data_IF_280170406625
#
_entry.id   IF_280170406625
#
_cell.length_a   1.000
_cell.length_b   1.000
_cell.length_c   1.000
_cell.angle_alpha   90.00
_cell.angle_beta   90.00
_cell.angle_gamma   90.00
#
_symmetry.space_group_name_H-M   'P 1'
#
loop_
_entity.id
_entity.type
_entity.pdbx_description
1 polymer ?
#
# COMPACT_ATOMS: atom_id res chain seq x y z
N UNK A 1 0.95 -28.02 -12.57
CA UNK A 1 1.00 -27.88 -11.37
C UNK A 1 1.55 -26.49 -10.69
N UNK A 2 2.37 -26.02 -11.34
CA UNK A 2 2.61 -25.05 -11.02
C UNK A 2 1.51 -23.56 -10.64
N UNK A 3 1.01 -23.35 -11.26
CA UNK A 3 -0.14 -22.24 -11.30
C UNK A 3 -1.08 -22.48 -9.33
N UNK A 4 -0.86 -23.22 -8.77
CA UNK A 4 -1.24 -23.24 -7.71
C UNK A 4 -0.43 -23.16 -6.64
N UNK A 5 1.02 -23.94 -6.48
CA UNK A 5 2.09 -23.40 -6.42
C UNK A 5 2.50 -22.33 -5.99
N UNK A 6 2.65 -21.30 -7.59
CA UNK A 6 3.14 -19.68 -7.70
C UNK A 6 1.87 -19.13 -6.96
N UNK A 7 1.07 -19.47 -6.92
CA UNK A 7 -0.03 -18.59 -5.99
C UNK A 7 -0.27 -19.00 -4.98
N UNK A 8 0.30 -20.11 -4.03
CA UNK A 8 0.40 -20.49 -2.67
C UNK A 8 1.74 -19.19 -2.04
N UNK A 9 2.67 -19.41 -2.91
CA UNK A 9 4.06 -18.46 -2.72
C UNK A 9 3.66 -17.51 -2.52
N UNK A 10 2.74 -16.55 -3.81
CA UNK A 10 2.30 -15.31 -3.77
C UNK A 10 1.68 -14.55 -3.04
N UNK A 11 0.11 -15.18 -2.24
CA UNK A 11 -0.33 -15.03 -1.19
C UNK A 11 0.27 -15.50 0.57
N UNK A 12 1.31 -16.38 0.75
CA UNK A 12 2.49 -16.41 1.65
C UNK A 12 3.28 -15.15 1.91
N UNK A 13 3.87 -14.45 0.35
CA UNK A 13 4.38 -12.87 0.44
C UNK A 13 3.43 -11.85 0.60
N UNK A 14 2.40 -11.87 -0.25
CA UNK A 14 2.00 -11.02 0.04
C UNK A 14 0.91 -10.41 1.47
N UNK A 15 0.50 -11.37 2.40
CA UNK A 15 0.71 -11.36 3.47
C UNK A 15 1.43 -10.84 4.79
N UNK A 16 2.83 -10.88 4.05
CA UNK A 16 3.90 -10.06 4.61
C UNK A 16 4.23 -8.38 4.84
N UNK A 17 3.47 -7.99 3.56
CA UNK A 17 3.49 -6.87 3.38
C UNK A 17 3.02 -5.75 4.33
N UNK A 18 1.99 -5.61 5.12
CA UNK A 18 1.24 -4.97 5.77
C UNK A 18 2.35 -4.48 6.72
N UNK A 19 2.86 -3.49 6.70
CA UNK A 19 3.22 -3.18 7.92
C UNK A 19 3.02 -2.49 8.99
N UNK A 20 3.39 -2.59 10.30
CA UNK A 20 1.98 -1.75 11.32
C UNK A 20 2.75 -0.07 11.51
N UNK A 21 4.03 0.18 10.59
CA UNK A 21 4.48 1.23 10.98
C UNK A 21 4.73 1.67 9.40
N UNK A 22 4.03 3.18 9.73
CA UNK A 22 4.13 3.97 8.23
C UNK A 22 5.50 4.95 7.64
N UNK A 23 6.11 4.66 7.11
CA UNK A 23 7.26 5.92 6.70
C UNK A 23 6.92 6.85 6.35
N UNK A 24 7.52 8.06 7.21
CA UNK A 24 7.40 9.37 6.62
C UNK A 24 7.76 9.74 5.44
N UNK A 25 8.55 8.99 4.56
CA UNK A 25 8.80 9.80 3.51
C UNK A 25 7.83 8.98 2.47
N UNK A 26 7.61 10.24 1.67
CA UNK A 26 6.42 10.32 0.44
C UNK A 26 6.88 9.26 -0.61
N UNK A 27 7.64 9.06 -0.65
CA UNK A 27 8.66 8.52 -2.14
C UNK A 27 8.58 6.57 -1.79
N UNK A 28 9.00 6.52 -0.21
CA UNK A 28 8.49 4.76 0.29
C UNK A 28 7.22 4.58 0.01
N UNK A 29 6.53 5.50 0.54
CA UNK A 29 5.00 5.23 0.22
C UNK A 29 4.50 4.88 -0.95
N UNK A 30 4.94 5.64 -2.10
CA UNK A 30 4.68 5.39 -3.38
C UNK A 30 4.94 4.25 -4.25
N UNK A 31 6.45 3.93 -3.58
CA UNK A 31 6.92 2.49 -4.28
C UNK A 31 6.25 0.74 -3.17
N UNK A 32 5.95 1.45 -2.04
CA UNK A 32 5.49 0.42 -1.36
C UNK A 32 3.40 0.38 -1.97
N UNK A 33 2.97 1.74 -2.28
CA UNK A 33 1.78 1.34 -3.09
C UNK A 33 1.91 0.42 -4.52
N UNK A 34 2.89 0.99 -5.04
CA UNK A 34 3.38 0.07 -6.25
C UNK A 34 3.39 -1.31 -6.19
N UNK A 35 3.74 -1.78 -5.18
CA UNK A 35 4.40 -3.11 -4.98
C UNK A 35 3.47 -3.51 -4.98
N UNK A 36 2.25 -3.03 -3.76
CA UNK A 36 1.04 -3.67 -3.20
C UNK A 36 0.40 -4.05 -4.28
N UNK A 37 -0.09 -2.67 -5.01
CA UNK A 37 -0.54 -3.03 -6.47
C UNK A 37 -0.09 -3.73 -7.70
N UNK A 38 1.09 -3.91 -7.86
CA UNK A 38 2.14 -5.45 -8.39
C UNK A 38 1.28 -6.57 -7.91
N UNK A 39 1.57 -7.49 -6.64
CA UNK A 39 1.34 -8.26 -5.93
C UNK A 39 -0.27 -8.49 -6.18
N UNK A 40 -1.37 -7.52 -5.74
CA UNK A 40 -3.14 -7.59 -5.74
C UNK A 40 -2.84 -8.16 -7.19
N UNK A 41 -2.40 -7.63 -8.25
CA UNK A 41 -2.99 -7.38 -9.60
C UNK A 41 -2.44 -9.11 -10.30
N UNK A 42 -1.24 -9.52 -9.98
CA UNK A 42 -0.81 -11.28 -9.69
C UNK A 42 -1.65 -11.99 -9.18
N UNK A 43 -1.83 -11.88 -7.72
CA UNK A 43 -3.22 -12.77 -7.49
C UNK A 43 -4.15 -12.91 -7.92
N UNK A 44 -4.80 -11.99 -8.57
CA UNK A 44 -6.14 -11.77 -9.18
C UNK A 44 -6.03 -12.45 -10.40
N UNK A 45 -4.95 -12.26 -11.24
CA UNK A 45 -4.99 -12.76 -11.89
C UNK A 45 -4.77 -14.45 -12.10
N UNK A 46 -3.99 -15.17 -11.18
CA UNK A 46 -3.53 -16.40 -11.05
C UNK A 46 -4.97 -16.75 -10.19
N UNK A 47 -5.83 -16.53 -9.61
CA UNK A 47 -7.19 -16.94 -8.43
C UNK A 47 -8.08 -17.22 -9.67
N UNK A 48 -8.06 -16.50 -11.26
CA UNK A 48 -9.11 -16.18 -12.03
C UNK A 48 -8.64 -17.74 -12.73
N UNK A 49 -7.53 -18.53 -12.69
CA UNK A 49 -7.28 -19.85 -13.25
C UNK A 49 -8.14 -21.12 -12.92
N UNK A 50 -8.73 -21.75 -13.95
CA UNK A 50 -9.95 -22.75 -13.51
C UNK A 50 -9.12 -24.25 -13.37
N UNK A 51 -7.91 -23.98 -12.44
CA UNK A 51 -6.79 -25.03 -12.37
C UNK A 51 -6.51 -24.82 -10.84
N UNK A 52 -7.31 -23.99 -10.29
CA UNK A 52 -7.17 -23.72 -8.97
C UNK A 52 -8.27 -24.52 -8.15
N UNK A 53 -8.13 -25.18 -6.52
CA UNK A 53 -8.49 -25.77 -5.46
C UNK A 53 -9.76 -24.32 -5.38
N UNK A 54 -11.22 -24.57 -5.11
CA UNK A 54 -11.66 -23.74 -4.45
C UNK A 54 -11.20 -23.14 -2.81
N UNK A 55 -10.39 -23.71 -1.90
CA UNK A 55 -9.55 -23.29 -1.16
C UNK A 55 -8.79 -22.42 -1.37
N UNK A 56 -8.10 -22.59 -2.35
CA UNK A 56 -6.48 -21.70 -2.80
C UNK A 56 -7.20 -20.27 -3.55
N UNK A 57 -8.69 -20.38 -3.71
CA UNK A 57 -9.47 -19.19 -4.89
C UNK A 57 -9.43 -18.44 -3.08
N UNK A 58 -10.16 -19.37 -1.94
CA UNK A 58 -10.54 -18.48 -1.14
C UNK A 58 -9.66 -17.95 -0.42
N UNK A 59 -8.34 -18.49 -0.32
CA UNK A 59 -7.43 -17.58 -0.04
C UNK A 59 -6.86 -16.54 -0.74
N UNK A 60 -6.71 -16.86 -1.98
CA UNK A 60 -6.48 -15.59 -2.77
C UNK A 60 -7.03 -14.54 -2.84
N UNK A 61 -8.15 -14.51 -2.32
CA UNK A 61 -9.60 -13.43 -2.18
C UNK A 61 -9.47 -12.38 -0.89
N UNK A 62 -9.18 -13.63 -0.16
CA UNK A 62 -9.18 -13.44 1.24
C UNK A 62 -7.78 -12.17 0.89
N UNK A 63 -6.78 -12.40 0.40
CA UNK A 63 -5.44 -11.71 0.06
C UNK A 63 -5.30 -10.43 -0.60
N UNK A 64 -6.46 -10.46 -1.98
CA UNK A 64 -6.86 -9.25 -2.34
C UNK A 64 -7.46 -8.22 -1.50
N UNK A 65 -7.92 -9.02 -0.60
CA UNK A 65 -9.22 -8.06 0.41
C UNK A 65 -7.88 -7.47 0.98
N UNK A 66 -7.21 -8.20 1.89
CA UNK A 66 -6.41 -7.51 2.34
C UNK A 66 -5.04 -6.06 1.32
N UNK A 67 -4.96 -6.99 0.73
CA UNK A 67 -3.85 -5.91 -0.31
C UNK A 67 -4.42 -4.63 -0.41
N UNK A 68 -5.77 -4.82 -0.85
CA UNK A 68 -7.02 -3.32 -1.05
C UNK A 68 -6.76 -2.81 0.32
N UNK A 69 -7.46 -3.50 1.34
CA UNK A 69 -7.24 -2.41 2.97
C UNK A 69 -5.58 -1.97 2.85
N UNK A 70 -4.89 -2.36 2.71
CA UNK A 70 -3.34 -1.91 2.92
C UNK A 70 -3.22 -0.99 1.65
N UNK A 71 -3.46 -0.73 0.52
CA UNK A 71 -3.14 -0.01 -0.34
C UNK A 71 -4.12 1.37 0.27
N UNK A 72 -5.11 1.13 0.67
CA UNK A 72 -6.02 2.31 0.68
C UNK A 72 -5.53 3.17 1.80
N UNK A 73 -4.96 1.93 2.83
CA UNK A 73 -4.08 2.96 4.26
C UNK A 73 -2.74 3.44 3.28
N UNK A 74 -2.22 3.07 2.86
CA UNK A 74 -0.87 4.08 2.27
C UNK A 74 -1.63 5.16 1.30
N UNK A 75 -2.06 5.05 0.57
CA UNK A 75 -3.08 6.60 0.01
C UNK A 75 -3.56 7.26 0.85
N UNK A 76 -4.16 7.24 1.81
CA UNK A 76 -4.40 8.00 2.99
C UNK A 76 -3.33 8.22 3.63
N UNK A 77 -2.39 7.76 3.87
CA UNK A 77 -1.22 7.67 4.44
C UNK A 77 -0.12 9.35 3.80
N UNK A 78 -0.35 9.52 2.57
CA UNK A 78 -0.06 10.06 1.50
C UNK A 78 -0.80 11.63 1.78
N UNK A 79 -2.04 11.17 1.30
CA UNK A 79 -2.41 12.77 1.77
C UNK A 79 -2.65 13.45 3.14
N UNK A 80 -2.28 12.80 4.24
CA UNK A 80 -1.98 12.93 5.92
C UNK A 80 -0.78 13.69 5.38
N UNK A 81 0.39 13.09 4.69
CA UNK A 81 1.58 13.81 4.37
C UNK A 81 1.47 15.11 4.27
N UNK A 82 1.39 15.09 2.88
CA UNK A 82 0.60 16.42 1.97
C UNK A 82 -0.59 17.34 3.07
N UNK A 83 -0.88 17.41 3.62
CA UNK A 83 -1.97 17.89 4.67
C UNK A 83 -1.14 18.71 5.15
N UNK A 84 0.29 17.69 6.54
CA UNK A 84 0.90 18.23 7.40
C UNK A 84 2.20 19.33 6.89
N UNK A 85 2.79 18.88 5.61
CA UNK A 85 3.57 19.94 4.65
C UNK A 85 3.37 21.06 4.41
N UNK A 86 1.68 21.01 3.90
CA UNK A 86 1.05 22.84 3.84
C UNK A 86 1.40 23.27 4.87
N UNK A 87 0.38 22.63 6.13
CA UNK A 87 0.52 23.19 7.29
C UNK A 87 1.89 23.93 7.87
N UNK A 88 2.27 23.20 8.11
CA UNK A 88 4.38 23.40 7.62
C UNK A 88 4.56 24.52 7.11
N UNK A 89 4.77 24.61 5.99
CA UNK A 89 4.90 25.72 5.26
C UNK A 89 4.21 27.03 5.37
N UNK A 90 2.91 27.00 5.45
CA UNK A 90 2.13 28.39 6.63
C UNK A 90 2.47 28.98 7.29
N UNK A 91 2.86 28.00 8.56
CA UNK A 91 3.29 28.19 9.93
C UNK A 91 4.83 28.71 9.60
N UNK A 92 5.53 28.23 8.56
CA UNK A 92 7.04 29.11 8.71
C UNK A 92 6.32 30.56 7.54
N UNK A 93 5.86 30.07 6.82
CA UNK A 93 4.99 31.47 6.50
C UNK A 93 5.13 32.78 7.24
N UNK A 94 4.12 32.39 8.10
CA UNK A 94 4.02 33.29 9.18
C UNK A 94 5.08 33.92 10.13
N UNK A 95 5.80 33.08 10.30
CA UNK A 95 6.90 33.27 11.34
C UNK A 95 7.87 33.83 10.33
N UNK A 96 8.45 33.89 9.36
CA UNK A 96 9.09 34.85 8.44
C UNK A 96 8.28 36.36 8.69
N UNK A 97 7.37 36.85 8.38
CA UNK A 97 6.53 37.59 8.57
C UNK A 97 6.45 38.65 9.51
N UNK A 98 6.52 37.79 10.63
CA UNK A 98 6.68 38.06 12.02
C UNK A 98 8.28 38.66 12.11
N UNK A 99 9.04 38.13 11.95
CA UNK A 99 10.18 38.19 12.05
C UNK A 99 11.11 39.45 11.28
N UNK A 100 10.62 39.82 10.12
CA UNK A 100 10.48 40.66 9.31
C UNK A 100 9.69 41.93 9.43
N UNK A 101 9.27 42.23 10.72
CA UNK A 101 8.99 43.43 11.21
C UNK A 101 9.93 43.83 12.84
N UNK A 102 11.12 43.48 12.86
CA UNK A 102 11.62 44.08 13.36
C UNK A 102 13.30 43.97 12.93
#
# INVERSE_FOLDING_TARGET
MDTERELGQLISQARRLPCEQLESCKDWTKEEVARAKKMYQKIDRLQSSPKISSKLFNEARDCCDLLSEYIRKLELHILSLDTREFNSLVDLGKANRAAAIF
#
